data_IF_960047917212
#
_entry.id   IF_960047917212
#
_cell.length_a   1.000
_cell.length_b   1.000
_cell.length_c   1.000
_cell.angle_alpha   90.00
_cell.angle_beta   90.00
_cell.angle_gamma   90.00
#
_symmetry.space_group_name_H-M   'P 1'
#
loop_
_entity.id
_entity.type
_entity.pdbx_description
1 polymer ?
#
# COMPACT_ATOMS: atom_id res chain seq x y z
N UNK A 1 -4.30 -0.55 -0.72
CA UNK A 1 -5.09 -0.42 1.19
C UNK A 1 -4.72 -2.05 1.58
N UNK A 2 -4.09 -1.65 2.88
CA UNK A 2 -3.60 -2.89 4.16
C UNK A 2 -4.32 -3.09 5.18
N UNK A 3 -5.15 -3.76 4.99
CA UNK A 3 -6.26 -4.69 6.59
C UNK A 3 -5.00 -4.14 8.01
N UNK A 4 -5.19 -3.74 8.39
CA UNK A 4 -4.70 -3.19 10.11
C UNK A 4 -5.65 -2.79 11.29
N UNK A 5 -5.58 -3.89 11.97
CA UNK A 5 -6.43 -3.38 13.37
C UNK A 5 -7.80 -2.96 12.98
N UNK A 6 -8.36 -3.79 11.80
CA UNK A 6 -9.64 -3.64 11.66
C UNK A 6 -10.20 -2.52 10.51
N UNK A 7 -9.29 -1.89 10.29
CA UNK A 7 -9.58 -0.82 9.31
C UNK A 7 -8.59 -0.63 8.00
N UNK A 8 -8.29 -0.24 6.49
CA UNK A 8 -7.83 -0.37 6.10
C UNK A 8 -6.84 0.98 6.03
N UNK A 9 -5.76 0.82 6.12
CA UNK A 9 -4.57 1.89 5.93
C UNK A 9 -4.02 2.37 4.70
N UNK A 10 -4.42 3.34 4.14
CA UNK A 10 -4.29 4.17 2.82
C UNK A 10 -3.48 4.84 2.59
N UNK A 11 -3.03 4.64 1.41
CA UNK A 11 -2.39 5.46 0.78
C UNK A 11 -2.60 5.92 -0.83
N UNK A 12 -2.66 7.28 -1.33
CA UNK A 12 -2.85 7.40 -2.64
C UNK A 12 -1.36 7.49 -3.61
N UNK A 13 -0.91 6.38 -4.33
CA UNK A 13 0.11 6.78 -5.34
C UNK A 13 -0.68 6.91 -6.70
N UNK A 14 0.62 7.38 -7.51
CA UNK A 14 0.57 6.94 -8.96
C UNK A 14 0.34 5.93 -9.77
N UNK A 15 1.53 5.00 -9.44
CA UNK A 15 2.05 3.74 -9.78
C UNK A 15 2.17 2.86 -8.44
N UNK A 16 2.41 1.66 -8.66
CA UNK A 16 3.04 0.59 -7.80
C UNK A 16 4.52 0.60 -8.21
N UNK A 17 5.58 0.85 -7.41
CA UNK A 17 6.79 0.84 -7.44
C UNK A 17 7.50 -0.30 -8.22
N UNK A 18 8.11 -0.07 -9.44
CA UNK A 18 8.96 -1.22 -10.09
C UNK A 18 10.09 -1.23 -8.97
N UNK A 19 11.06 -2.13 -9.81
CA UNK A 19 12.28 -2.35 -8.95
C UNK A 19 13.11 -1.78 -9.26
N UNK A 20 13.74 -0.76 -7.93
CA UNK A 20 14.89 -0.14 -7.85
C UNK A 20 14.54 1.11 -8.06
N UNK A 21 12.56 1.19 -8.19
CA UNK A 21 11.91 2.83 -7.89
C UNK A 21 11.63 3.34 -6.32
N UNK A 22 10.93 4.24 -6.26
CA UNK A 22 10.38 4.75 -4.90
C UNK A 22 9.39 5.61 -5.67
N UNK A 23 8.39 5.94 -5.03
CA UNK A 23 7.05 6.65 -5.83
C UNK A 23 6.75 7.53 -4.11
N UNK A 24 6.31 8.32 -4.22
CA UNK A 24 5.23 9.43 -3.51
C UNK A 24 4.15 8.64 -3.03
N UNK A 25 4.29 8.28 -1.60
CA UNK A 25 2.52 8.33 -1.29
C UNK A 25 2.45 9.15 -0.84
N UNK A 26 0.46 9.75 -0.68
CA UNK A 26 0.10 10.46 0.38
C UNK A 26 -1.12 9.77 1.04
N UNK A 27 -0.72 9.70 2.52
CA UNK A 27 -1.56 8.99 3.12
C UNK A 27 -3.13 9.69 3.69
N UNK A 28 -4.08 8.65 3.31
CA UNK A 28 -5.45 9.26 3.36
C UNK A 28 -6.15 8.28 4.66
N UNK A 29 -6.97 9.02 5.34
CA UNK A 29 -7.56 8.18 5.99
C UNK A 29 -7.89 7.38 5.94
N UNK A 30 -8.00 6.23 7.12
CA UNK A 30 -8.53 4.92 7.19
C UNK A 30 -10.24 4.50 6.52
N UNK A 31 -9.49 3.63 5.53
CA UNK A 31 -10.83 2.88 5.52
C UNK A 31 -11.82 2.06 5.49
N UNK A 32 -13.19 1.82 5.47
CA UNK A 32 -13.83 0.50 6.11
C UNK A 32 -13.31 -0.39 5.40
N UNK A 33 -13.47 -1.61 5.73
CA UNK A 33 -12.56 -3.30 5.03
C UNK A 33 -13.76 -3.33 4.20
N UNK A 34 -14.65 -3.02 3.97
CA UNK A 34 -15.67 -3.20 3.01
C UNK A 34 -15.30 -3.07 1.66
N UNK A 35 -14.29 -1.34 1.61
CA UNK A 35 -13.88 -0.79 0.44
C UNK A 35 -12.88 -2.41 -0.45
N UNK A 36 -12.65 -2.83 0.14
CA UNK A 36 -11.57 -3.90 -0.65
C UNK A 36 -12.43 -4.57 -1.62
N UNK A 37 -13.78 -4.65 -1.18
CA UNK A 37 -14.57 -5.61 -2.45
C UNK A 37 -15.31 -4.46 -3.42
N UNK A 38 -15.10 -3.27 -2.95
CA UNK A 38 -15.54 -1.92 -4.27
C UNK A 38 -14.64 -1.83 -5.35
N UNK A 39 -15.82 -1.78 -6.14
CA UNK A 39 -15.61 -1.11 -7.78
C UNK A 39 -16.71 -0.59 -8.16
N UNK A 40 -16.48 0.25 -9.10
CA UNK A 40 -17.53 0.89 -9.82
C UNK A 40 -17.59 2.81 -9.69
N UNK A 41 -18.35 3.50 -10.30
CA UNK A 41 -18.54 4.72 -9.46
C UNK A 41 -18.50 4.96 -8.30
N UNK A 42 -17.40 6.38 -7.73
CA UNK A 42 -17.99 7.29 -6.69
C UNK A 42 -18.85 8.15 -7.37
N UNK A 43 -19.81 8.51 -5.54
CA UNK A 43 -20.62 9.20 -5.98
C UNK A 43 -20.32 10.66 -6.24
N UNK A 44 -21.16 11.27 -7.04
CA UNK A 44 -20.63 12.67 -7.26
C UNK A 44 -19.82 13.03 -8.11
N UNK A 45 -19.68 12.25 -8.76
CA UNK A 45 -18.89 12.09 -10.51
C UNK A 45 -17.54 12.60 -10.26
N UNK A 46 -16.91 12.03 -9.33
CA UNK A 46 -15.53 12.08 -8.63
C UNK A 46 -14.65 10.96 -9.08
N UNK A 47 -15.15 10.22 -10.56
CA UNK A 47 -14.27 9.07 -10.81
C UNK A 47 -14.70 7.41 -10.74
N UNK A 48 -14.20 7.06 -11.19
CA UNK A 48 -14.05 5.43 -11.31
C UNK A 48 -13.10 4.56 -10.11
N UNK A 49 -13.53 3.01 -9.53
CA UNK A 49 -12.80 2.46 -8.75
C UNK A 49 -12.61 1.50 -9.65
N UNK A 50 -11.56 0.56 -9.52
CA UNK A 50 -11.27 -0.92 -10.69
C UNK A 50 -9.59 -1.31 -9.70
N UNK A 51 -10.09 -2.26 -8.95
CA UNK A 51 -9.45 -3.69 -8.59
C UNK A 51 -8.44 -3.65 -9.87
N UNK A 52 -6.99 -3.46 -9.12
CA UNK A 52 -5.82 -4.06 -9.89
C UNK A 52 -4.96 -5.01 -9.56
N UNK A 53 -5.58 -5.41 -8.02
CA UNK A 53 -4.58 -6.51 -7.43
C UNK A 53 -5.30 -6.78 -6.07
N UNK A 54 -5.16 -7.92 -5.73
CA UNK A 54 -5.70 -8.33 -4.30
C UNK A 54 -5.11 -9.98 -4.04
N UNK A 55 -4.87 -9.57 -2.80
CA UNK A 55 -4.60 -10.43 -1.98
C UNK A 55 -3.54 -10.90 -0.44
N UNK A 56 -3.48 -11.44 0.08
CA UNK A 56 -2.81 -11.03 1.84
C UNK A 56 -1.43 -10.48 1.60
N UNK A 57 -1.03 -9.84 3.15
CA UNK A 57 -0.07 -9.92 3.40
C UNK A 57 0.83 -10.11 4.74
N UNK A 58 1.84 -9.86 4.48
CA UNK A 58 2.52 -9.97 5.86
C UNK A 58 3.57 -8.68 6.36
N UNK A 59 3.60 -8.55 7.35
CA UNK A 59 4.52 -7.65 7.86
C UNK A 59 5.85 -7.99 7.91
N UNK A 60 6.87 -7.99 7.33
CA UNK A 60 8.42 -8.38 7.45
C UNK A 60 9.23 -7.99 8.33
N UNK A 61 8.82 -6.58 8.45
CA UNK A 61 9.57 -5.63 9.64
C UNK A 61 8.97 -4.35 10.22
N UNK A 62 9.17 -3.90 10.96
CA UNK A 62 8.39 -2.63 11.59
C UNK A 62 9.01 -1.51 12.40
N UNK A 63 9.44 -0.63 12.53
CA UNK A 63 9.78 0.89 12.92
C UNK A 63 8.24 1.54 13.53
N UNK A 64 8.60 3.00 14.14
CA UNK A 64 7.99 3.61 14.13
C UNK A 64 7.43 4.77 13.22
N UNK A 65 8.74 4.64 11.83
CA UNK A 65 9.10 5.46 11.09
C UNK A 65 8.59 4.90 9.74
N UNK A 66 8.83 3.26 9.58
CA UNK A 66 8.96 3.03 8.28
C UNK A 66 8.38 1.53 8.66
N UNK A 67 7.52 0.55 7.68
CA UNK A 67 7.51 -1.26 7.82
C UNK A 67 7.92 -1.93 6.61
N UNK A 68 7.97 -2.75 6.54
CA UNK A 68 8.25 -3.66 5.29
C UNK A 68 7.08 -4.66 5.44
N UNK A 69 6.30 -4.56 4.17
CA UNK A 69 5.16 -6.19 4.04
C UNK A 69 5.51 -6.70 2.90
N UNK A 70 5.58 -8.06 2.69
CA UNK A 70 5.24 -9.24 1.74
C UNK A 70 4.09 -9.18 1.08
N UNK A 71 3.35 -8.93 0.08
CA UNK A 71 2.54 -8.66 -0.47
C UNK A 71 2.06 -9.71 -0.95
N UNK A 72 1.16 -10.86 -1.15
CA UNK A 72 1.04 -11.79 -1.73
C UNK A 72 -0.27 -11.41 -2.59
N UNK A 73 -0.40 -10.70 -3.93
CA UNK A 73 -1.24 -10.77 -4.39
C UNK A 73 -1.42 -11.81 -6.02
N UNK A 74 -2.14 -11.58 -6.81
CA UNK A 74 -2.65 -12.35 -7.55
C UNK A 74 -1.87 -12.91 -8.62
N UNK A 75 -1.18 -11.74 -8.79
CA UNK A 75 -0.34 -11.78 -10.05
C UNK A 75 0.99 -12.31 -9.66
N UNK A 76 1.84 -11.92 -8.61
CA UNK A 76 3.05 -11.81 -7.97
C UNK A 76 2.88 -11.62 -6.45
N UNK A 77 4.45 -12.48 -5.71
CA UNK A 77 5.05 -11.75 -4.48
C UNK A 77 5.43 -10.43 -4.89
N UNK A 78 5.07 -9.31 -4.13
CA UNK A 78 6.33 -8.32 -4.00
C UNK A 78 6.30 -7.89 -2.39
N UNK A 79 7.95 -7.07 -2.18
CA UNK A 79 7.79 -7.15 -1.07
C UNK A 79 7.86 -5.23 -0.78
N UNK A 80 7.15 -4.42 -0.25
CA UNK A 80 7.45 -3.10 -0.51
C UNK A 80 7.79 -2.52 0.90
N UNK A 81 8.22 -1.35 0.48
CA UNK A 81 9.21 -0.50 2.07
C UNK A 81 8.35 0.60 2.02
N UNK A 82 7.41 0.92 3.35
CA UNK A 82 6.67 2.24 3.40
C UNK A 82 7.49 3.15 4.11
N UNK A 83 7.91 4.17 4.05
CA UNK A 83 8.71 4.56 5.17
C UNK A 83 8.10 6.33 4.91
N UNK A 84 8.08 6.88 5.98
CA UNK A 84 7.32 8.25 6.78
C UNK A 84 8.69 9.18 5.94
N UNK A 85 8.33 10.31 5.28
CA UNK A 85 8.83 11.25 4.83
C UNK A 85 8.60 12.52 5.96
N UNK A 86 9.34 13.64 5.56
CA UNK A 86 9.68 14.48 6.96
C UNK A 86 8.25 15.26 7.32
N UNK A 87 7.19 15.22 6.16
CA UNK A 87 5.83 15.51 6.54
C UNK A 87 5.06 13.97 6.93
N UNK A 88 4.21 14.67 7.96
CA UNK A 88 3.27 13.47 8.64
C UNK A 88 2.37 12.76 7.66
N UNK A 89 1.94 13.35 6.26
CA UNK A 89 1.34 12.33 5.66
C UNK A 89 2.00 12.21 4.43
N UNK A 90 3.07 12.36 3.87
CA UNK A 90 4.20 11.98 2.95
C UNK A 90 4.41 10.46 3.56
N UNK A 91 4.52 9.94 2.58
CA UNK A 91 5.71 8.39 2.82
C UNK A 91 6.19 8.30 1.15
N UNK A 92 6.93 7.63 1.66
CA UNK A 92 7.70 7.08 0.30
C UNK A 92 8.06 5.58 -0.14
N UNK A 93 7.61 5.24 -0.95
CA UNK A 93 6.80 3.46 -1.37
C UNK A 93 7.94 3.04 -2.20
N UNK A 94 8.90 2.14 -1.48
CA UNK A 94 9.34 1.37 -2.67
C UNK A 94 9.61 0.09 -2.36
N UNK A 95 9.57 -0.49 -4.16
CA UNK A 95 9.98 -2.36 -3.94
C UNK A 95 11.34 -2.73 -3.03
N UNK A 96 11.34 -3.32 -2.18
CA UNK A 96 12.70 -3.84 -1.75
C UNK A 96 12.88 -5.62 -2.19
N UNK A 97 14.21 -5.60 -2.62
CA UNK A 97 14.59 -7.10 -2.81
C UNK A 97 13.81 -7.66 -1.69
N UNK A 98 13.60 -9.16 -1.63
CA UNK A 98 13.61 -10.38 -0.50
C UNK A 98 14.63 -9.83 0.15
N UNK A 99 14.86 -9.56 1.73
CA UNK A 99 15.66 -9.34 2.48
C UNK A 99 16.64 -10.64 2.56
N UNK A 100 17.83 -10.05 1.85
CA UNK A 100 19.01 -11.44 1.38
C UNK A 100 19.13 -11.74 3.47
N UNK A 101 18.30 -12.76 3.02
CA UNK A 101 18.79 -13.80 4.26
C UNK A 101 19.85 -13.70 4.33
N UNK A 102 20.70 -13.48 5.34
CA UNK A 102 21.74 -13.55 6.35
C UNK A 102 22.39 -14.28 7.13
#
# INVERSE_FOLDING_TARGET
MLEHEGQLRTWAIEQIPHRDECVEGIELPPHRLAYLDFEGEISGGRGTVRRIDQGDYRTLESSRAWFTVEMHGLEATKNLRFQRAKSPQLWVISRVDALANL
#
